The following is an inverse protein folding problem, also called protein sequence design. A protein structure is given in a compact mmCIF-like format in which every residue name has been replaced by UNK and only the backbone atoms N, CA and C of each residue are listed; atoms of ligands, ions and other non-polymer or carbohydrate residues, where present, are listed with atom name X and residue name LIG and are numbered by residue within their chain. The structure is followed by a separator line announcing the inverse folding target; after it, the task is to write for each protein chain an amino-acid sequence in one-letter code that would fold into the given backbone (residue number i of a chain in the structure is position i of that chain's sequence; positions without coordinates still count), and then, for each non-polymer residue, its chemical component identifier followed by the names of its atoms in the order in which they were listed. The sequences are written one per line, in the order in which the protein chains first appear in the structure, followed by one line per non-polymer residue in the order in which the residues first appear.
data_IF_403831410461
#
_entry.id   IF_403831410461
#
_cell.length_a   1.000
_cell.length_b   1.000
_cell.length_c   1.000
_cell.angle_alpha   90.00
_cell.angle_beta   90.00
_cell.angle_gamma   90.00
#
_symmetry.space_group_name_H-M   'P 1'
#
loop_
_entity.id
_entity.type
_entity.pdbx_description
1 polymer ?
#
# COMPACT_ATOMS: atom_id res chain seq x y z
N UNK A 1 2.06 2.60 13.85
CA UNK A 1 1.74 1.65 12.45
C UNK A 1 0.55 2.26 12.09
N UNK A 2 0.22 2.88 11.22
CA UNK A 2 -0.62 3.05 10.10
C UNK A 2 -0.72 2.30 9.14
N UNK A 3 -1.83 1.25 8.10
CA UNK A 3 -1.73 0.84 7.14
C UNK A 3 -2.64 1.72 6.20
N UNK A 4 -2.30 1.60 4.86
CA UNK A 4 -2.86 2.18 3.80
C UNK A 4 -2.87 1.24 2.75
N UNK A 5 -3.41 1.43 1.41
CA UNK A 5 -4.16 1.03 0.05
C UNK A 5 -4.39 2.01 -0.68
N UNK A 6 -3.22 1.56 -2.00
CA UNK A 6 -3.18 2.47 -3.27
C UNK A 6 -4.45 1.75 -3.93
N UNK A 7 -5.34 1.90 -4.71
CA UNK A 7 -6.25 1.47 -5.91
C UNK A 7 -6.07 2.63 -7.20
N UNK A 8 -5.52 1.59 -8.34
CA UNK A 8 -4.99 2.19 -9.52
C UNK A 8 -5.18 1.36 -10.55
N UNK A 9 -6.53 1.69 -11.16
CA UNK A 9 -7.22 0.50 -12.01
C UNK A 9 -6.56 -1.06 -11.92
N UNK A 10 -6.11 -2.08 -12.08
CA UNK A 10 -6.12 -3.25 -12.08
C UNK A 10 -4.89 -3.69 -11.22
N UNK A 11 -4.21 -2.90 -10.31
CA UNK A 11 -3.36 -2.83 -9.57
C UNK A 11 -4.10 -2.34 -8.00
N UNK A 12 -3.48 -3.41 -6.74
CA UNK A 12 -3.71 -3.31 -5.63
C UNK A 12 -2.15 -2.66 -5.13
N UNK A 13 -2.31 -1.81 -3.85
CA UNK A 13 -0.93 -1.90 -3.27
C UNK A 13 -1.16 -1.73 -1.99
N UNK A 14 -0.36 -2.16 -0.97
CA UNK A 14 -0.85 -2.02 0.58
C UNK A 14 0.68 -1.40 1.42
N UNK A 15 0.18 -0.66 1.90
CA UNK A 15 1.45 -0.06 2.79
C UNK A 15 1.19 0.11 4.46
N UNK A 16 2.61 -0.37 4.87
CA UNK A 16 2.88 0.58 6.36
C UNK A 16 3.48 1.30 6.67
N UNK A 17 2.92 2.50 7.43
CA UNK A 17 3.62 3.49 7.59
C UNK A 17 3.46 3.95 9.40
N UNK A 18 5.07 4.86 9.03
CA UNK A 18 4.73 5.19 10.81
C UNK A 18 4.05 6.17 11.63
N UNK A 19 4.59 6.77 12.23
CA UNK A 19 3.61 7.82 13.04
C UNK A 19 3.45 9.53 11.81
N UNK A 20 5.07 9.78 11.47
CA UNK A 20 5.21 10.83 10.02
C UNK A 20 4.37 10.56 8.83
N UNK A 21 3.66 8.97 8.95
CA UNK A 21 3.30 8.79 7.46
C UNK A 21 4.43 8.43 6.30
N UNK A 22 5.40 8.56 6.62
CA UNK A 22 6.26 7.80 6.04
C UNK A 22 6.00 6.34 6.04
N UNK A 23 6.18 5.68 4.87
CA UNK A 23 6.27 4.50 3.92
C UNK A 23 7.36 3.79 4.45
N UNK A 24 7.03 2.77 5.52
CA UNK A 24 8.04 1.66 5.82
C UNK A 24 7.84 0.69 5.27
N UNK A 25 6.99 0.16 5.32
CA UNK A 25 7.32 -1.46 3.89
C UNK A 25 6.14 -1.19 3.11
N UNK A 26 6.30 -1.89 2.15
CA UNK A 26 4.90 -1.74 0.72
C UNK A 26 4.80 -3.30 0.56
N UNK A 27 3.91 -3.94 -0.23
CA UNK A 27 3.50 -4.66 -0.21
C UNK A 27 2.83 -4.71 -2.11
N UNK A 28 3.20 -5.11 -2.96
CA UNK A 28 2.44 -5.03 -4.16
C UNK A 28 1.66 -6.17 -4.23
N UNK A 29 0.15 -5.66 -4.33
CA UNK A 29 -0.60 -6.99 -4.64
C UNK A 29 -0.63 -7.16 -5.98
N UNK A 30 -1.42 -8.52 -5.97
CA UNK A 30 -1.52 -9.04 -7.43
C UNK A 30 -1.98 -8.38 -8.84
N UNK A 31 -2.00 -8.16 -9.76
CA UNK A 31 -2.79 -7.50 -10.90
C UNK A 31 -3.91 -8.27 -10.20
N UNK A 32 -5.11 -7.74 -10.53
CA UNK A 32 -6.67 -7.72 -10.87
C UNK A 32 -6.79 -7.25 -12.09
N UNK A 33 -6.59 -8.94 -12.85
CA UNK A 33 -6.86 -8.93 -14.60
C UNK A 33 -8.37 -7.95 -15.32
#
# INVERSE_FOLDING_TARGET
MYYGFDIGGTKIALGVFDSGRQLQWEKAGADTA
#
